data_IF_046774465220
#
_entry.id   IF_046774465220
#
_cell.length_a   1.000
_cell.length_b   1.000
_cell.length_c   1.000
_cell.angle_alpha   90.00
_cell.angle_beta   90.00
_cell.angle_gamma   90.00
#
_symmetry.space_group_name_H-M   'P 1'
#
loop_
_entity.id
_entity.type
_entity.pdbx_description
1 polymer ?
#
# COMPACT_ATOMS: atom_id res chain seq x y z
N UNK A 1 -0.76 -14.33 -65.44
CA UNK A 1 -2.39 -13.57 -64.89
C UNK A 1 -1.97 -14.04 -63.05
N UNK A 2 -0.73 -14.50 -62.48
CA UNK A 2 -0.50 -15.06 -61.42
C UNK A 2 0.56 -13.88 -60.43
N UNK A 3 1.04 -12.58 -61.18
CA UNK A 3 1.52 -11.40 -60.52
C UNK A 3 0.81 -10.61 -60.17
N UNK A 4 -0.65 -10.53 -60.61
CA UNK A 4 -1.35 -9.43 -60.16
C UNK A 4 -2.27 -9.48 -58.97
N UNK A 5 -2.13 -10.71 -58.54
CA UNK A 5 -3.35 -11.32 -57.65
C UNK A 5 -1.66 -11.29 -56.56
N UNK A 6 -0.66 -11.78 -56.20
CA UNK A 6 0.52 -11.38 -55.33
C UNK A 6 0.51 -9.83 -54.95
N UNK A 7 0.63 -9.25 -56.09
CA UNK A 7 0.75 -7.70 -55.89
C UNK A 7 -0.83 -7.02 -54.83
N UNK A 8 -2.07 -7.59 -55.34
CA UNK A 8 -3.39 -7.42 -54.43
C UNK A 8 -3.30 -7.54 -52.86
N UNK A 9 -2.79 -9.02 -52.68
CA UNK A 9 -2.65 -9.23 -51.79
C UNK A 9 -1.55 -8.85 -50.73
N UNK A 10 -0.45 -8.24 -51.25
CA UNK A 10 0.69 -7.33 -50.39
C UNK A 10 0.16 -6.04 -49.92
N UNK A 11 -0.39 -5.47 -51.07
CA UNK A 11 -1.44 -4.25 -50.70
C UNK A 11 -2.63 -4.21 -49.11
N UNK A 12 -3.37 -5.28 -49.48
CA UNK A 12 -4.15 -5.92 -48.59
C UNK A 12 -3.69 -6.23 -47.49
N UNK A 13 -2.66 -6.67 -47.06
CA UNK A 13 -1.80 -6.96 -45.68
C UNK A 13 -1.12 -5.78 -45.37
N UNK A 14 -0.72 -4.66 -46.11
CA UNK A 14 -0.16 -3.45 -45.73
C UNK A 14 -1.04 -2.79 -45.10
N UNK A 15 -2.42 -2.54 -45.99
CA UNK A 15 -3.46 -1.45 -45.39
C UNK A 15 -4.41 -2.43 -43.56
N UNK A 16 -4.03 -3.62 -43.81
CA UNK A 16 -4.51 -4.27 -41.98
C UNK A 16 -3.95 -3.82 -41.41
N UNK A 17 -2.08 -3.88 -42.01
CA UNK A 17 -1.10 -3.56 -40.94
C UNK A 17 -1.23 -1.95 -39.82
N UNK A 18 -1.28 -1.10 -41.26
CA UNK A 18 -1.60 0.69 -41.17
C UNK A 18 -2.96 0.40 -40.29
N UNK A 19 -3.65 0.11 -40.22
CA UNK A 19 -5.08 0.21 -39.38
C UNK A 19 -4.95 -0.33 -38.08
N UNK A 20 -4.10 -1.84 -37.88
CA UNK A 20 -3.57 -2.13 -36.49
C UNK A 20 -2.98 -1.37 -35.97
N UNK A 21 -2.05 -1.16 -36.68
CA UNK A 21 -0.61 0.75 -36.39
C UNK A 21 -2.02 2.13 -35.92
N UNK A 22 -2.64 2.26 -36.17
CA UNK A 22 -3.36 3.54 -36.37
C UNK A 22 -4.53 3.87 -35.08
N UNK A 23 -5.03 2.13 -34.84
CA UNK A 23 -5.54 2.12 -33.57
C UNK A 23 -4.68 1.49 -32.23
N UNK A 24 -3.28 1.08 -32.06
CA UNK A 24 -2.92 1.51 -31.22
C UNK A 24 -2.55 2.68 -31.10
N UNK A 25 -2.37 3.72 -31.78
CA UNK A 25 -1.86 5.36 -31.77
C UNK A 25 -2.92 5.96 -31.05
N UNK A 26 -4.21 5.39 -30.71
CA UNK A 26 -5.10 6.19 -30.21
C UNK A 26 -5.38 5.51 -28.95
N UNK A 27 -4.88 4.33 -28.89
CA UNK A 27 -5.24 3.94 -27.30
C UNK A 27 -3.89 4.30 -26.67
N UNK A 28 -2.46 5.05 -27.25
CA UNK A 28 -1.53 5.51 -26.75
C UNK A 28 -1.74 6.54 -25.99
N UNK A 29 -1.74 6.45 -24.62
CA UNK A 29 -1.86 7.72 -23.53
C UNK A 29 0.05 7.48 -23.05
N UNK A 30 -0.06 8.77 -23.65
CA UNK A 30 1.54 9.20 -23.33
C UNK A 30 1.44 8.82 -21.92
N UNK A 31 1.47 8.47 -21.21
CA UNK A 31 1.94 8.34 -19.47
C UNK A 31 2.43 9.19 -18.93
N UNK A 32 1.93 10.67 -18.45
CA UNK A 32 2.68 11.56 -18.04
C UNK A 32 2.93 11.00 -16.34
N UNK A 33 4.73 11.12 -16.47
CA UNK A 33 5.56 10.67 -15.11
C UNK A 33 4.82 11.29 -13.74
N UNK A 34 4.38 12.46 -13.85
CA UNK A 34 4.05 13.62 -12.91
C UNK A 34 2.49 12.95 -12.82
N UNK A 35 1.60 12.68 -13.78
CA UNK A 35 0.34 11.89 -13.67
C UNK A 35 0.37 10.77 -12.96
N UNK A 36 1.38 10.26 -13.34
CA UNK A 36 1.19 8.57 -12.53
C UNK A 36 1.90 8.66 -10.81
N UNK A 37 2.52 9.33 -10.98
CA UNK A 37 3.22 9.70 -9.55
C UNK A 37 2.03 10.36 -8.41
N UNK A 38 1.45 11.27 -9.43
CA UNK A 38 -0.02 11.58 -8.00
C UNK A 38 -1.12 10.29 -8.47
N UNK A 39 -1.26 9.66 -9.21
CA UNK A 39 -2.23 8.46 -9.00
C UNK A 39 -1.39 7.08 -8.02
N UNK A 40 -0.31 7.40 -7.76
CA UNK A 40 0.16 6.58 -7.31
C UNK A 40 -0.18 7.09 -5.30
N UNK A 41 0.45 7.99 -5.12
CA UNK A 41 0.32 8.91 -3.86
C UNK A 41 -0.94 8.62 -3.34
N UNK A 42 -1.90 9.40 -4.17
CA UNK A 42 -2.88 9.00 -4.17
C UNK A 42 -4.19 7.36 -3.42
N UNK A 43 -3.22 6.29 -4.56
CA UNK A 43 -3.74 5.14 -4.20
C UNK A 43 -2.80 4.83 -2.52
N UNK A 44 -1.67 5.43 -2.26
CA UNK A 44 -0.96 4.69 -0.89
C UNK A 44 -1.78 5.51 0.03
N UNK A 45 -1.90 7.00 -0.14
CA UNK A 45 -3.04 7.61 0.79
C UNK A 45 -4.10 6.69 1.60
N UNK A 46 -4.61 6.26 0.47
CA UNK A 46 -6.21 5.37 0.75
C UNK A 46 -5.66 3.97 1.22
N UNK A 47 -4.59 3.71 1.50
CA UNK A 47 -4.06 2.29 2.28
C UNK A 47 -3.99 2.95 3.88
N UNK A 48 -3.61 4.20 4.11
CA UNK A 48 -3.33 4.92 5.29
C UNK A 48 -4.53 4.55 6.62
N UNK A 49 -5.68 4.99 5.60
CA UNK A 49 -6.74 4.81 6.72
C UNK A 49 -6.82 3.15 7.00
N UNK A 50 -7.40 2.58 6.87
CA UNK A 50 -7.43 1.32 7.18
C UNK A 50 -6.21 0.89 7.85
N UNK A 51 -4.88 1.16 7.28
CA UNK A 51 -3.82 0.93 8.07
C UNK A 51 -3.63 1.20 9.57
N UNK A 52 -4.44 2.38 9.91
CA UNK A 52 -4.03 2.73 10.87
C UNK A 52 -5.13 2.39 11.91
N UNK A 53 -6.12 2.24 11.57
CA UNK A 53 -7.51 1.39 12.37
C UNK A 53 -6.88 0.21 12.43
N UNK A 54 -6.40 -0.73 11.54
CA UNK A 54 -5.63 -1.86 11.95
C UNK A 54 -4.60 -2.14 13.03
N UNK A 55 -3.64 -0.83 12.85
CA UNK A 55 -2.24 -0.15 13.97
C UNK A 55 -3.00 -0.60 15.37
N UNK A 56 -4.51 0.56 15.49
CA UNK A 56 -4.70 0.61 16.92
C UNK A 56 -5.48 -0.66 17.05
N UNK A 57 -5.94 -1.34 16.75
CA UNK A 57 -6.53 -2.92 16.86
C UNK A 57 -5.70 -3.68 17.71
N UNK A 58 -3.94 -3.78 16.53
CA UNK A 58 -3.02 -4.72 17.01
C UNK A 58 -2.60 -4.10 18.08
N UNK A 59 -2.44 -2.75 18.42
CA UNK A 59 -1.97 -1.52 20.33
C UNK A 59 -2.96 -1.83 20.93
N UNK A 60 -4.18 -2.31 20.55
CA UNK A 60 -4.86 -3.12 21.47
C UNK A 60 -5.07 -4.08 22.25
N UNK A 61 -4.86 -5.17 21.37
CA UNK A 61 -4.16 -6.44 21.47
C UNK A 61 -3.20 -7.07 22.25
N UNK A 62 -1.97 -6.31 21.92
CA UNK A 62 -0.51 -6.37 22.50
C UNK A 62 -0.42 -5.62 23.84
N UNK A 63 -1.49 -4.27 24.12
CA UNK A 63 -1.78 -3.99 25.36
C UNK A 63 -2.38 -4.74 26.36
N UNK A 64 -3.53 -5.69 26.09
CA UNK A 64 -3.96 -6.43 26.90
C UNK A 64 -3.08 -7.88 27.23
N UNK A 65 -1.96 -8.24 26.29
CA UNK A 65 -0.78 -9.46 26.60
C UNK A 65 -0.16 -8.60 27.71
N UNK A 66 0.40 -7.63 26.99
CA UNK A 66 1.02 -7.00 28.13
C UNK A 66 0.54 -6.68 29.84
N UNK A 67 -0.57 -6.08 29.77
CA UNK A 67 -1.38 -5.78 30.77
C UNK A 67 -1.26 -7.64 31.86
N UNK A 68 -1.63 -8.46 31.45
CA UNK A 68 -2.09 -10.00 31.25
C UNK A 68 -0.40 -10.30 32.30
N UNK A 69 0.37 -9.75 31.60
CA UNK A 69 2.14 -10.58 31.91
C UNK A 69 2.41 -9.49 32.83
N UNK A 70 2.09 -8.41 33.20
CA UNK A 70 2.29 -8.11 34.61
C UNK A 70 1.81 -8.19 35.38
N UNK A 71 0.35 -8.88 35.40
CA UNK A 71 -0.48 -9.09 36.57
C UNK A 71 0.01 -10.39 37.06
N UNK A 72 0.30 -11.03 35.94
CA UNK A 72 0.84 -12.48 36.23
C UNK A 72 2.76 -12.08 37.35
N UNK A 73 3.22 -11.39 36.61
CA UNK A 73 4.50 -11.61 37.83
C UNK A 73 3.97 -10.79 38.92
N UNK A 74 2.79 -10.07 39.16
CA UNK A 74 2.86 -9.32 40.37
C UNK A 74 2.21 -10.34 41.63
N UNK A 75 1.31 -11.23 40.67
CA UNK A 75 0.77 -12.09 41.72
C UNK A 75 2.31 -13.32 42.20
N UNK A 76 3.12 -13.48 41.36
CA UNK A 76 4.03 -14.51 41.50
C UNK A 76 4.97 -13.12 42.67
N UNK A 77 5.01 -12.50 43.33
CA UNK A 77 5.70 -11.50 43.80
C UNK A 77 6.75 -11.38 43.43
N UNK A 78 6.98 -11.12 41.83
CA UNK A 78 8.33 -10.84 41.49
C UNK A 78 9.01 -9.09 41.60
N UNK A 79 9.99 -9.06 42.50
CA UNK A 79 10.57 -7.66 42.74
C UNK A 79 10.82 -6.68 41.34
N UNK A 80 10.73 -7.35 39.93
CA UNK A 80 10.52 -6.70 38.29
C UNK A 80 9.59 -6.57 37.94
N UNK A 81 8.48 -6.52 39.01
CA UNK A 81 7.15 -6.32 38.11
C UNK A 81 6.68 -4.46 37.87
N UNK A 82 7.45 -3.98 38.51
CA UNK A 82 7.46 -2.34 38.38
C UNK A 82 8.17 -2.00 36.70
N UNK A 83 9.18 -2.48 36.54
CA UNK A 83 10.14 -2.34 35.29
C UNK A 83 9.42 -3.01 34.32
N UNK A 84 8.95 -4.21 34.65
CA UNK A 84 8.14 -4.77 33.04
C UNK A 84 6.99 -4.26 33.12
N UNK A 85 5.99 -3.44 33.68
CA UNK A 85 4.80 -2.58 33.85
C UNK A 85 5.37 -1.35 32.80
N UNK A 86 6.17 -1.23 33.58
CA UNK A 86 7.00 0.19 32.51
C UNK A 86 7.35 0.32 31.34
N UNK A 87 8.24 -1.03 31.45
CA UNK A 87 8.25 -1.26 29.91
C UNK A 87 7.50 -1.36 28.69
N UNK A 88 6.10 -1.97 29.29
CA UNK A 88 5.36 -2.02 28.68
C UNK A 88 4.03 -1.06 28.27
N UNK A 89 4.17 -0.24 29.44
CA UNK A 89 3.51 0.69 29.37
C UNK A 89 4.46 2.17 28.30
N UNK A 90 5.69 1.88 28.28
CA UNK A 90 6.03 2.59 27.16
C UNK A 90 6.00 2.05 25.99
N UNK A 91 5.78 1.04 25.45
CA UNK A 91 5.84 0.27 24.11
C UNK A 91 4.24 0.44 23.74
N UNK A 92 3.10 0.56 24.70
CA UNK A 92 1.96 0.54 24.59
C UNK A 92 1.79 2.25 23.75
N UNK A 93 2.38 3.47 24.47
CA UNK A 93 2.08 4.98 24.20
C UNK A 93 2.71 5.25 22.76
N UNK A 94 3.87 4.29 22.67
CA UNK A 94 4.87 4.48 21.31
C UNK A 94 4.16 4.30 20.03
N UNK A 95 3.24 3.12 20.34
CA UNK A 95 2.86 2.21 19.63
C UNK A 95 1.52 2.68 19.26
N UNK A 96 0.90 3.63 20.11
CA UNK A 96 -0.32 4.87 19.83
C UNK A 96 0.32 6.57 19.17
N UNK A 97 1.10 6.51 19.76
CA UNK A 97 2.09 7.98 19.01
C UNK A 97 2.74 7.48 17.51
N UNK A 98 3.02 6.58 17.16
CA UNK A 98 3.50 6.16 16.07
C UNK A 98 2.57 6.53 14.54
N UNK A 99 1.29 5.70 15.33
CA UNK A 99 0.00 5.96 14.16
C UNK A 99 -0.34 7.06 14.00
N UNK A 100 -0.57 7.84 15.17
CA UNK A 100 -0.32 10.12 14.77
C UNK A 100 0.51 10.23 14.13
N UNK A 101 2.02 10.13 14.26
CA UNK A 101 3.02 10.86 13.29
C UNK A 101 3.01 9.88 12.15
N UNK A 102 2.61 8.84 11.79
CA UNK A 102 2.48 8.49 10.36
C UNK A 102 1.24 9.42 9.64
N UNK A 103 0.30 9.22 10.28
CA UNK A 103 -1.30 10.22 9.64
C UNK A 103 -0.70 11.53 9.37
N UNK A 104 0.37 12.03 9.79
CA UNK A 104 0.45 13.23 10.31
C UNK A 104 1.53 13.79 9.10
N UNK A 105 2.75 12.66 9.09
CA UNK A 105 3.09 13.08 7.83
C UNK A 105 2.47 12.64 6.44
N UNK A 106 1.60 12.25 6.41
CA UNK A 106 1.40 11.60 5.20
C UNK A 106 -0.09 12.74 4.77
N UNK A 107 -0.37 14.09 5.35
CA UNK A 107 -1.11 15.07 5.50
C UNK A 107 -2.68 14.34 5.42
N UNK A 108 -3.17 13.27 6.71
CA UNK A 108 -4.49 12.88 6.79
C UNK A 108 -4.90 13.56 7.65
#
# INVERSE_FOLDING_TARGET
MKRVKFAAICKSKLLISAVLLSLTAIVAKAQDGAAGISEADSQVRSYFEPGTQLMYAIGAVLGLVGAVKVFQKWNAGDNDTGKVAAAWFGSCIFLVVVATVLQSFFGL
#
